data_IF_307954658029
#
_entry.id   IF_307954658029
#
_cell.length_a   1.000
_cell.length_b   1.000
_cell.length_c   1.000
_cell.angle_alpha   90.00
_cell.angle_beta   90.00
_cell.angle_gamma   90.00
#
_symmetry.space_group_name_H-M   'P 1'
#
loop_
_entity.id
_entity.type
_entity.pdbx_description
1 polymer ?
#
# COMPACT_ATOMS: atom_id res chain seq x y z
N UNK A 1 -22.41 -33.94 -12.90
CA UNK A 1 -21.15 -32.60 -12.87
C UNK A 1 -21.56 -32.20 -11.77
N UNK A 2 -20.28 -32.01 -10.93
CA UNK A 2 -19.71 -31.57 -9.16
C UNK A 2 -20.17 -30.23 -9.42
N UNK A 3 -21.08 -29.57 -8.26
CA UNK A 3 -21.22 -28.30 -8.35
C UNK A 3 -20.04 -27.48 -7.13
N UNK A 4 -19.76 -28.63 -6.24
CA UNK A 4 -18.39 -28.19 -5.53
C UNK A 4 -16.83 -27.95 -6.30
N UNK A 5 -16.53 -29.03 -7.14
CA UNK A 5 -15.88 -28.55 -8.10
C UNK A 5 -15.78 -26.99 -8.87
N UNK A 6 -16.48 -26.76 -9.35
CA UNK A 6 -16.53 -25.26 -10.21
C UNK A 6 -16.58 -24.15 -8.84
N UNK A 7 -17.37 -24.38 -7.80
CA UNK A 7 -17.18 -23.48 -6.70
C UNK A 7 -15.45 -23.25 -6.77
N UNK A 8 -14.96 -24.41 -5.98
CA UNK A 8 -13.34 -24.20 -5.76
C UNK A 8 -12.68 -23.81 -6.58
N UNK A 9 -12.90 -23.98 -8.10
CA UNK A 9 -12.20 -23.75 -9.34
C UNK A 9 -12.62 -21.46 -9.05
N UNK A 10 -13.97 -21.50 -9.23
CA UNK A 10 -14.36 -19.95 -8.88
C UNK A 10 -13.55 -19.15 -7.63
N UNK A 11 -13.42 -20.05 -6.50
CA UNK A 11 -12.65 -19.11 -5.34
C UNK A 11 -11.19 -19.09 -5.47
N UNK A 12 -10.57 -20.29 -6.16
CA UNK A 12 -8.85 -19.72 -6.69
C UNK A 12 -9.12 -18.93 -7.52
N UNK A 13 -9.49 -18.61 -8.32
CA UNK A 13 -9.38 -17.15 -9.22
C UNK A 13 -9.85 -16.11 -8.94
N UNK A 14 -10.76 -15.87 -8.09
CA UNK A 14 -11.05 -14.72 -7.35
C UNK A 14 -10.05 -14.27 -6.32
N UNK A 15 -8.97 -14.77 -6.11
CA UNK A 15 -8.22 -13.85 -5.23
C UNK A 15 -7.02 -13.00 -6.26
N UNK A 16 -6.49 -11.98 -6.00
CA UNK A 16 -5.16 -11.04 -6.42
C UNK A 16 -3.99 -10.89 -5.89
N UNK A 17 -3.00 -10.74 -6.40
CA UNK A 17 -1.78 -10.61 -5.94
C UNK A 17 -1.55 -9.55 -5.96
N UNK A 18 -0.74 -8.47 -4.82
CA UNK A 18 -0.10 -7.64 -4.61
C UNK A 18 1.31 -7.66 -4.28
N UNK A 19 2.17 -7.07 -4.96
CA UNK A 19 3.55 -7.19 -5.40
C UNK A 19 3.57 -6.03 -4.13
N UNK A 20 4.82 -5.60 -3.08
CA UNK A 20 4.82 -4.66 -2.17
C UNK A 20 6.30 -4.83 -1.82
N UNK A 21 6.80 -3.62 -1.99
CA UNK A 21 8.11 -3.12 -1.29
C UNK A 21 8.39 -1.82 -0.58
N UNK A 22 9.46 -1.62 -0.03
CA UNK A 22 9.45 -0.37 0.67
C UNK A 22 10.84 -0.19 0.51
N UNK A 23 11.33 1.32 0.98
CA UNK A 23 12.87 1.78 1.31
C UNK A 23 12.94 1.07 2.48
N UNK A 24 14.46 0.86 2.24
CA UNK A 24 15.43 0.48 3.33
C UNK A 24 15.21 1.86 4.31
N UNK A 25 15.05 1.57 5.37
CA UNK A 25 15.54 2.75 6.73
C UNK A 25 16.89 2.49 7.58
N UNK A 26 18.17 3.45 7.43
CA UNK A 26 19.36 3.32 7.79
C UNK A 26 18.94 2.46 9.17
N UNK A 27 20.28 1.57 9.79
CA UNK A 27 20.81 1.71 11.14
C UNK A 27 19.37 1.01 12.26
N UNK A 28 19.50 -0.50 12.08
CA UNK A 28 18.75 -1.55 12.41
C UNK A 28 17.78 -1.82 11.52
N UNK A 29 17.81 -1.48 10.10
CA UNK A 29 17.00 -2.34 9.29
C UNK A 29 17.57 -2.81 8.33
N UNK A 30 17.03 -4.20 8.47
CA UNK A 30 17.47 -4.97 7.27
C UNK A 30 18.36 -4.47 5.46
N UNK A 31 19.08 -4.54 5.26
CA UNK A 31 19.57 -3.74 4.02
C UNK A 31 19.51 -5.11 2.96
N UNK A 32 18.36 -6.07 3.38
CA UNK A 32 17.97 -7.14 2.19
C UNK A 32 16.59 -6.68 1.82
N UNK A 33 16.30 -7.54 0.70
CA UNK A 33 15.04 -6.59 0.18
C UNK A 33 13.81 -6.66 0.67
N UNK A 34 12.57 -5.58 0.69
CA UNK A 34 11.53 -5.61 1.63
C UNK A 34 10.53 -6.54 0.85
N UNK A 35 10.74 -6.76 -0.43
CA UNK A 35 9.38 -7.28 -1.43
C UNK A 35 9.03 -8.19 -0.69
N UNK A 36 7.38 -8.16 -1.14
CA UNK A 36 6.77 -9.47 -0.24
C UNK A 36 5.48 -9.23 -1.32
N UNK A 37 5.31 -10.33 -1.30
CA UNK A 37 3.76 -10.81 -2.38
C UNK A 37 2.42 -11.30 -1.52
N UNK A 38 1.68 -10.17 -1.41
CA UNK A 38 0.38 -10.52 -0.61
C UNK A 38 -0.59 -10.73 -1.29
N UNK A 39 -1.63 -11.61 -0.87
CA UNK A 39 -2.36 -12.50 -1.71
C UNK A 39 -4.38 -11.81 -0.88
N UNK A 40 -4.82 -11.18 -1.51
CA UNK A 40 -6.38 -10.78 -1.26
C UNK A 40 -7.40 -11.07 -2.22
N UNK A 41 -8.49 -11.12 -2.20
CA UNK A 41 -9.55 -11.56 -2.48
C UNK A 41 -9.63 -10.17 -3.53
N UNK A 42 -10.58 -10.79 -4.92
CA UNK A 42 -10.24 -9.84 -5.63
C UNK A 42 -11.54 -8.49 -5.43
N UNK A 43 -12.46 -8.40 -4.31
CA UNK A 43 -12.90 -7.59 -3.72
C UNK A 43 -12.74 -6.74 -2.99
N UNK A 44 -11.16 -6.83 -2.31
CA UNK A 44 -10.60 -5.93 -1.40
C UNK A 44 -10.23 -4.97 -2.06
N UNK A 45 -9.82 -3.83 -0.79
CA UNK A 45 -9.99 -2.66 -1.23
C UNK A 45 -8.72 -2.41 -0.68
N UNK A 46 -7.98 -0.79 -1.23
CA UNK A 46 -7.00 0.00 -0.51
C UNK A 46 -6.75 -0.04 1.26
N UNK A 47 -8.38 0.17 1.94
CA UNK A 47 -8.31 0.00 2.72
C UNK A 47 -7.56 -1.29 3.97
N UNK A 48 -8.21 -2.15 2.80
CA UNK A 48 -8.09 -3.27 2.96
C UNK A 48 -6.25 -3.83 3.16
N UNK A 49 -5.67 -3.55 2.09
CA UNK A 49 -4.48 -2.94 1.93
C UNK A 49 -3.41 -2.69 3.17
N UNK A 50 -4.26 -1.27 3.64
CA UNK A 50 -3.51 -0.62 4.04
C UNK A 50 -3.46 -1.52 5.72
N UNK A 51 -4.56 -1.66 6.06
CA UNK A 51 -4.77 -2.23 7.06
C UNK A 51 -4.04 -3.92 7.68
N UNK A 52 -3.49 -4.52 6.31
CA UNK A 52 -2.98 -5.75 6.21
C UNK A 52 -1.48 -5.42 6.78
N UNK A 53 -0.75 -3.98 5.84
CA UNK A 53 0.53 -3.42 5.81
C UNK A 53 0.71 -3.27 7.31
N UNK A 54 -0.26 -2.63 8.14
CA UNK A 54 0.31 -2.51 10.02
C UNK A 54 -0.02 -3.47 10.49
N UNK A 55 -1.06 -4.32 10.08
CA UNK A 55 -1.20 -6.03 10.69
C UNK A 55 -0.14 -6.75 10.53
N UNK A 56 0.81 -7.06 9.75
CA UNK A 56 2.19 -7.88 9.01
C UNK A 56 3.34 -6.88 10.09
N UNK A 57 3.17 -5.35 10.52
CA UNK A 57 4.23 -4.43 10.72
C UNK A 57 5.04 -4.54 9.97
N UNK A 58 4.85 -4.21 8.41
CA UNK A 58 5.54 -4.27 7.12
C UNK A 58 6.70 -3.15 7.35
N UNK A 59 6.02 -2.06 8.17
CA UNK A 59 6.93 -0.72 7.77
C UNK A 59 8.09 -0.73 9.23
N UNK A 60 9.04 -0.17 8.78
CA UNK A 60 9.73 0.04 10.29
C UNK A 60 9.25 0.74 10.84
N UNK A 61 9.89 1.04 12.25
CA UNK A 61 9.18 1.66 13.70
C UNK A 61 10.43 2.45 13.68
N UNK A 62 9.76 3.94 13.54
CA UNK A 62 11.67 4.81 13.71
C UNK A 62 11.27 5.40 15.40
N UNK A 63 12.63 5.24 16.01
CA UNK A 63 12.54 6.02 17.16
C UNK A 63 12.25 7.35 17.49
N UNK A 64 11.06 7.72 18.13
CA UNK A 64 10.79 9.15 18.19
C UNK A 64 9.53 9.10 17.58
N UNK A 65 8.93 7.64 17.20
CA UNK A 65 7.56 7.43 16.53
C UNK A 65 7.01 8.49 15.52
N UNK A 66 7.60 8.93 14.90
CA UNK A 66 7.00 10.17 13.28
C UNK A 66 7.76 9.80 12.19
N UNK A 67 7.84 8.59 11.57
CA UNK A 67 7.81 8.32 10.70
C UNK A 67 6.77 8.53 9.35
N UNK A 68 7.00 9.08 8.27
CA UNK A 68 5.98 9.06 7.43
C UNK A 68 6.76 8.13 6.10
N UNK A 69 5.12 7.85 5.58
CA UNK A 69 5.54 7.21 4.46
C UNK A 69 4.28 7.16 3.29
N UNK A 70 5.08 7.38 2.01
CA UNK A 70 3.41 7.48 1.06
C UNK A 70 3.49 6.03 0.10
N UNK A 71 2.33 5.76 0.35
CA UNK A 71 2.06 4.32 -0.87
C UNK A 71 1.68 4.72 -2.01
N UNK A 72 2.47 4.39 -3.16
CA UNK A 72 2.71 4.80 -4.68
C UNK A 72 2.40 3.77 -5.52
N UNK A 73 1.82 3.84 -6.46
CA UNK A 73 1.20 2.69 -7.55
C UNK A 73 2.18 3.49 -8.74
N UNK A 74 2.82 2.94 -9.39
CA UNK A 74 3.81 3.20 -10.71
C UNK A 74 4.21 4.59 -10.17
N UNK A 75 4.14 5.35 -9.57
CA UNK A 75 4.44 6.60 -9.27
C UNK A 75 3.82 7.59 -9.31
N UNK A 76 2.51 6.90 -9.02
CA UNK A 76 1.23 8.01 -8.26
C UNK A 76 1.04 7.57 -6.40
N UNK A 77 1.06 8.93 -5.99
CA UNK A 77 1.03 8.63 -4.51
C UNK A 77 -0.27 8.36 -4.61
N UNK A 78 -0.81 7.50 -3.43
CA UNK A 78 -1.94 7.23 -3.29
C UNK A 78 -2.50 6.99 -1.50
N UNK A 79 -1.69 6.81 -0.75
CA UNK A 79 -2.07 7.01 0.89
C UNK A 79 -0.78 7.58 1.48
N UNK A 80 -0.78 8.20 2.02
CA UNK A 80 -0.16 8.79 2.87
C UNK A 80 0.08 7.56 4.68
N UNK A 81 0.71 7.43 5.13
CA UNK A 81 1.09 6.72 6.65
C UNK A 81 1.96 7.18 7.26
N UNK A 82 1.64 7.55 8.43
CA UNK A 82 2.43 8.05 9.55
C UNK A 82 2.37 7.41 10.35
N UNK A 83 3.39 7.39 11.01
CA UNK A 83 3.49 6.11 12.88
C UNK A 83 2.76 6.94 13.75
N UNK A 84 2.62 8.01 13.55
CA UNK A 84 1.99 9.28 14.74
C UNK A 84 0.61 9.32 14.43
N UNK A 85 0.28 8.79 13.38
CA UNK A 85 -1.64 8.82 12.87
C UNK A 85 -2.19 7.27 13.41
N UNK A 86 -3.29 7.25 13.53
CA UNK A 86 -4.24 6.42 13.96
C UNK A 86 -4.83 5.71 12.18
N UNK A 87 -4.70 6.65 11.56
CA UNK A 87 -5.42 6.45 10.46
C UNK A 87 -5.02 6.94 9.12
N UNK A 88 -4.76 6.29 8.26
CA UNK A 88 -4.17 6.93 7.06
C UNK A 88 -4.95 8.07 6.22
N UNK A 89 -4.07 8.48 5.53
CA UNK A 89 -5.01 9.67 4.63
C UNK A 89 -4.90 9.23 3.04
N UNK A 90 -5.99 9.19 2.39
CA UNK A 90 -6.05 8.80 1.05
C UNK A 90 -6.22 9.47 0.16
N UNK A 91 -5.43 9.61 -1.13
CA UNK A 91 -5.41 10.51 -2.35
C UNK A 91 -6.83 10.15 -2.82
N UNK A 92 -6.85 8.95 -3.12
CA UNK A 92 -8.40 8.32 -3.99
C UNK A 92 -9.00 7.68 -2.97
N UNK A 93 -10.37 7.42 -3.53
CA UNK A 93 -11.05 7.05 -2.00
C UNK A 93 -10.63 5.29 -1.08
N UNK A 94 -10.50 5.39 -0.22
CA UNK A 94 -10.41 4.32 0.28
C UNK A 94 -11.04 2.93 0.06
N UNK A 95 -12.08 2.65 -0.58
CA UNK A 95 -12.99 1.55 -0.66
C UNK A 95 -12.26 1.30 -2.42
N UNK A 96 -11.57 2.04 -3.09
CA UNK A 96 -10.89 1.81 -4.59
C UNK A 96 -11.12 0.25 -4.06
N UNK A 97 -11.38 -0.35 -5.47
CA UNK A 97 -10.59 -2.01 -5.12
C UNK A 97 -9.34 -1.91 -6.02
N UNK A 98 -8.64 -2.64 -4.98
CA UNK A 98 -7.18 -3.08 -5.53
C UNK A 98 -6.72 -3.45 -7.06
N UNK A 99 -7.87 -4.05 -7.67
CA UNK A 99 -7.53 -4.82 -8.74
C UNK A 99 -8.17 -3.26 -9.73
N UNK A 100 -8.63 -2.16 -9.03
CA UNK A 100 -8.53 -0.97 -10.10
C UNK A 100 -7.57 -0.49 -10.29
N UNK A 101 -6.24 -0.70 -9.55
CA UNK A 101 -4.59 0.02 -9.37
C UNK A 101 -4.14 -0.18 -10.69
N UNK A 102 -3.15 0.84 -11.15
CA UNK A 102 -2.62 0.18 -12.60
C UNK A 102 -1.64 -0.98 -12.42
N UNK A 103 -2.00 -2.29 -13.29
CA UNK A 103 -0.82 -3.17 -13.18
C UNK A 103 0.39 -2.50 -14.56
N UNK A 104 1.40 -3.30 -14.51
CA UNK A 104 2.43 -3.41 -15.14
C UNK A 104 2.79 -5.25 -15.64
N UNK A 105 2.59 -5.63 -16.74
CA UNK A 105 2.78 -7.10 -16.91
C UNK A 105 1.39 -7.83 -16.24
N UNK A 106 0.91 -7.57 -16.56
CA UNK A 106 -0.73 -8.03 -15.22
C UNK A 106 -0.47 -8.15 -13.71
N UNK A 107 0.86 -7.22 -13.62
CA UNK A 107 0.83 -7.65 -11.86
C UNK A 107 0.57 -5.94 -11.09
N UNK A 108 0.15 -5.75 -9.96
CA UNK A 108 -0.03 -4.84 -9.29
C UNK A 108 1.03 -5.03 -8.27
N UNK A 109 1.76 -3.42 -8.56
CA UNK A 109 3.03 -3.71 -8.41
C UNK A 109 2.90 -1.94 -7.18
N UNK A 110 3.07 -2.11 -6.10
CA UNK A 110 3.37 -1.17 -4.67
C UNK A 110 4.43 -0.70 -4.39
N UNK A 111 4.95 0.56 -3.96
CA UNK A 111 5.97 0.72 -3.10
C UNK A 111 6.08 1.90 -2.16
N UNK A 112 6.10 1.26 -1.07
CA UNK A 112 6.40 2.59 0.40
C UNK A 112 7.58 3.51 0.40
N UNK A 113 7.28 4.75 0.21
CA UNK A 113 8.39 4.93 -0.07
C UNK A 113 8.73 6.47 0.98
N UNK A 114 10.19 6.24 1.91
CA UNK A 114 9.87 6.57 3.25
C UNK A 114 10.41 8.17 3.04
N UNK A 115 9.72 9.06 3.88
CA UNK A 115 9.87 10.51 3.92
C UNK A 115 10.56 11.00 5.04
N UNK A 116 11.15 10.33 5.67
CA UNK A 116 12.06 10.51 7.33
C UNK A 116 10.90 10.61 8.21
N UNK A 117 11.31 12.06 8.94
CA UNK A 117 10.42 12.50 9.90
C UNK A 117 9.51 13.90 9.80
N UNK A 118 9.24 14.37 8.37
CA UNK A 118 8.66 15.17 8.04
C UNK A 118 7.75 15.40 8.16
N UNK A 119 6.54 16.27 8.20
CA UNK A 119 5.29 16.75 9.02
C UNK A 119 3.90 15.64 8.07
N UNK A 120 3.44 14.73 8.76
CA UNK A 120 3.04 14.17 7.52
C UNK A 120 1.79 14.78 6.87
N UNK A 121 1.17 15.95 8.04
CA UNK A 121 0.18 16.96 7.37
C UNK A 121 0.67 17.50 6.40
N UNK A 122 1.60 18.12 6.67
CA UNK A 122 2.40 18.76 5.19
C UNK A 122 2.69 17.99 4.06
N UNK A 123 3.52 17.02 3.80
CA UNK A 123 3.46 16.25 3.05
C UNK A 123 2.25 16.03 2.46
N UNK A 124 0.67 15.26 2.71
CA UNK A 124 0.09 15.57 2.41
C UNK A 124 -0.79 16.59 1.54
N UNK A 125 -0.81 17.69 2.37
CA UNK A 125 -1.33 18.67 1.43
C UNK A 125 -0.09 19.27 0.69
N UNK A 126 1.39 19.01 0.52
CA UNK A 126 2.24 18.96 -0.90
C UNK A 126 1.82 18.06 -2.20
N UNK A 127 1.32 17.32 -1.84
CA UNK A 127 0.78 16.15 -2.75
C UNK A 127 -0.37 16.78 -3.15
N UNK A 128 -1.42 16.85 -2.66
CA UNK A 128 -2.92 17.21 -2.67
C UNK A 128 -2.47 18.55 -4.07
N UNK A 129 -1.44 19.50 -3.52
CA UNK A 129 -1.92 20.58 -4.23
C UNK A 129 -1.69 20.01 -5.24
N UNK A 130 0.25 19.05 -5.68
CA UNK A 130 0.53 19.24 -6.72
C UNK A 130 -0.36 18.12 -8.11
N UNK A 131 -1.49 17.70 -7.43
CA UNK A 131 -2.25 16.74 -7.91
C UNK A 131 -2.87 17.81 -8.57
N UNK A 132 -3.68 18.72 -8.02
CA UNK A 132 -4.88 19.92 -8.50
C UNK A 132 -3.86 20.42 -9.43
N UNK A 133 -2.72 20.99 -9.59
CA UNK A 133 -1.90 21.67 -9.94
C UNK A 133 -1.82 21.29 -11.72
N UNK A 134 -2.12 19.86 -11.79
CA UNK A 134 -1.84 18.98 -12.72
C UNK A 134 -2.99 18.51 -13.14
N UNK A 135 -4.06 18.71 -12.90
CA UNK A 135 -4.90 18.12 -13.57
C UNK A 135 -5.38 19.92 -14.58
#
# INVERSE_FOLDING_TARGET
>A
MNKHLLFWRKQKLDTLKINLNRDSVCAGDNCDSHKVELEFEVKATIRDLVNRIKKIDYLAQISGGKATWILMNLGNEIVVLAQQWESAKYFISETTLLSELTSKDNQIELFVKYRGQWPPDTIYIEIEKNKIIKQ
#
